data_IF_949925885700
#
_entry.id   IF_949925885700
#
_cell.length_a   1.000
_cell.length_b   1.000
_cell.length_c   1.000
_cell.angle_alpha   90.00
_cell.angle_beta   90.00
_cell.angle_gamma   90.00
#
_symmetry.space_group_name_H-M   'P 1'
#
loop_
_entity.id
_entity.type
_entity.pdbx_description
1 polymer ?
#
# COMPACT_ATOMS: atom_id res chain seq x y z
N UNK A 1 29.91 28.60 4.13
CA UNK A 1 29.05 27.33 4.27
C UNK A 1 29.75 26.54 5.30
N UNK A 2 29.33 26.12 6.19
CA UNK A 2 30.70 24.91 6.82
C UNK A 2 31.01 23.92 6.38
N UNK A 3 32.18 23.39 6.54
CA UNK A 3 32.84 22.19 6.00
C UNK A 3 31.93 20.72 5.87
N UNK A 4 31.70 21.32 7.51
CA UNK A 4 30.43 19.92 7.82
C UNK A 4 29.54 19.80 7.54
N UNK A 5 29.02 20.55 6.69
CA UNK A 5 27.29 20.60 6.41
C UNK A 5 26.97 19.62 5.25
N UNK A 6 25.98 18.66 5.64
CA UNK A 6 25.26 17.55 4.74
C UNK A 6 23.86 17.88 4.76
N UNK A 7 23.00 17.71 3.38
CA UNK A 7 22.35 17.61 2.69
C UNK A 7 21.24 16.69 4.02
N UNK A 8 20.18 16.96 4.23
CA UNK A 8 19.46 16.34 5.01
C UNK A 8 17.54 16.26 4.32
N UNK A 9 16.85 15.21 4.41
CA UNK A 9 15.73 15.16 3.90
C UNK A 9 14.53 15.28 5.08
N UNK A 10 13.81 16.34 4.32
CA UNK A 10 12.46 16.88 5.27
C UNK A 10 11.20 17.05 4.19
N UNK A 11 10.31 16.79 4.53
CA UNK A 11 8.80 17.02 4.10
C UNK A 11 8.52 18.32 3.58
N UNK A 12 8.51 18.36 2.48
CA UNK A 12 7.38 19.99 2.08
C UNK A 12 6.41 20.22 2.47
N UNK A 13 5.53 19.02 3.34
CA UNK A 13 4.45 19.53 3.81
C UNK A 13 4.59 20.34 5.45
N UNK A 14 5.75 20.40 6.16
CA UNK A 14 6.69 21.10 6.80
C UNK A 14 5.93 22.90 6.14
N UNK A 15 6.32 23.06 5.16
CA UNK A 15 6.25 24.38 4.87
C UNK A 15 4.88 24.86 4.37
N UNK A 16 3.57 24.51 5.24
CA UNK A 16 2.15 24.62 4.97
C UNK A 16 1.75 25.68 6.00
N UNK A 17 0.90 26.63 5.87
CA UNK A 17 0.77 27.36 6.75
C UNK A 17 -0.05 26.96 8.52
N UNK A 18 -0.44 25.85 8.16
CA UNK A 18 -1.06 24.88 9.77
C UNK A 18 0.24 24.88 10.58
N UNK A 19 1.61 24.48 9.73
CA UNK A 19 2.30 24.28 10.59
C UNK A 19 3.47 25.47 10.89
N UNK A 20 3.73 26.66 9.92
CA UNK A 20 3.83 27.70 10.66
C UNK A 20 3.34 28.75 11.32
N UNK A 21 1.95 28.25 11.80
CA UNK A 21 1.42 28.61 13.07
C UNK A 21 1.39 27.97 14.58
N UNK A 22 2.08 26.80 13.95
CA UNK A 22 2.26 25.51 14.92
C UNK A 22 3.21 25.91 15.49
N UNK A 23 4.07 25.90 14.59
CA UNK A 23 6.05 26.09 14.73
C UNK A 23 6.53 27.36 15.28
N UNK A 24 5.98 28.45 14.60
CA UNK A 24 6.88 29.65 14.40
C UNK A 24 8.24 29.12 13.87
N UNK A 25 8.84 30.02 15.05
CA UNK A 25 10.23 29.77 14.93
C UNK A 25 11.52 28.69 15.73
N UNK A 26 9.96 27.67 15.96
CA UNK A 26 10.75 26.59 17.01
C UNK A 26 11.31 25.54 15.57
N UNK A 27 10.68 25.73 14.47
CA UNK A 27 11.19 25.16 13.26
C UNK A 27 12.55 24.91 12.98
N UNK A 28 13.29 25.83 13.80
CA UNK A 28 14.95 25.61 13.47
C UNK A 28 15.65 24.18 14.25
N UNK A 29 15.25 24.46 15.82
CA UNK A 29 15.07 23.20 16.68
C UNK A 29 14.44 21.84 16.09
N UNK A 30 13.65 22.02 15.47
CA UNK A 30 13.08 20.62 14.75
C UNK A 30 13.92 20.07 13.81
N UNK A 31 14.51 20.96 12.57
CA UNK A 31 15.49 20.94 11.84
C UNK A 31 16.47 20.09 12.04
N UNK A 32 16.79 21.00 12.98
CA UNK A 32 18.25 20.12 13.97
C UNK A 32 17.90 19.13 14.29
N UNK A 33 16.83 18.77 15.38
CA UNK A 33 16.67 17.21 15.83
C UNK A 33 16.89 16.27 14.75
N UNK A 34 15.97 16.58 13.47
CA UNK A 34 15.72 15.48 12.26
C UNK A 34 17.77 15.61 11.55
N UNK A 35 17.93 16.27 11.62
CA UNK A 35 19.42 16.38 11.05
C UNK A 35 20.35 15.72 12.56
N UNK A 36 20.20 15.98 13.38
CA UNK A 36 21.23 15.10 15.03
C UNK A 36 20.37 13.59 15.11
N UNK A 37 19.05 13.05 14.07
CA UNK A 37 18.87 11.94 14.47
C UNK A 37 20.06 10.76 13.44
N UNK A 38 20.20 10.16 14.86
CA UNK A 38 21.06 8.79 14.66
C UNK A 38 20.39 7.39 14.35
N UNK A 39 19.23 6.99 14.99
CA UNK A 39 18.60 5.92 14.59
C UNK A 39 17.37 5.94 14.41
N UNK A 40 16.41 5.76 13.73
CA UNK A 40 15.20 5.75 13.80
C UNK A 40 14.08 4.73 14.07
N UNK A 41 13.68 4.20 15.21
CA UNK A 41 12.50 3.24 15.63
C UNK A 41 11.35 3.05 15.72
N UNK A 42 10.19 2.45 14.96
CA UNK A 42 8.83 2.45 14.95
C UNK A 42 8.19 2.24 15.98
N UNK A 43 7.42 2.84 16.72
CA UNK A 43 6.74 2.94 18.07
C UNK A 43 5.56 3.63 17.50
N UNK A 44 4.22 2.49 17.83
CA UNK A 44 3.03 2.69 17.70
C UNK A 44 2.78 3.31 15.92
N UNK A 45 3.26 2.36 14.95
CA UNK A 45 2.81 2.34 13.53
C UNK A 45 3.72 4.02 13.13
N UNK A 46 4.40 5.04 14.19
CA UNK A 46 5.10 5.95 13.74
C UNK A 46 6.06 6.00 14.13
N UNK A 47 6.93 6.53 12.94
CA UNK A 47 8.49 6.59 12.72
C UNK A 47 8.98 7.55 13.66
N UNK A 48 9.86 7.27 14.55
CA UNK A 48 10.08 8.43 15.67
C UNK A 48 11.87 8.13 15.71
N UNK A 49 12.40 9.24 15.37
CA UNK A 49 13.90 9.29 15.72
C UNK A 49 14.37 9.48 16.77
N UNK A 50 15.34 8.87 17.04
CA UNK A 50 16.26 9.16 17.73
C UNK A 50 16.56 10.09 17.82
N UNK A 51 17.22 11.02 18.45
CA UNK A 51 18.33 12.32 18.36
C UNK A 51 19.43 11.82 19.42
N UNK A 52 20.54 12.12 18.96
CA UNK A 52 21.68 11.89 19.46
C UNK A 52 21.99 10.42 20.35
N UNK A 53 21.32 9.19 19.79
CA UNK A 53 21.88 8.19 20.43
C UNK A 53 20.58 7.83 21.68
N UNK A 54 19.41 8.28 21.95
CA UNK A 54 19.30 8.79 23.25
C UNK A 54 20.66 9.44 24.19
N UNK A 55 21.33 10.05 24.15
CA UNK A 55 22.25 11.02 24.68
C UNK A 55 21.26 11.94 25.25
N UNK A 56 21.10 12.36 26.71
CA UNK A 56 20.14 13.17 27.28
C UNK A 56 20.94 14.75 27.00
N UNK A 57 20.30 15.41 26.66
CA UNK A 57 20.80 16.91 26.17
C UNK A 57 19.86 17.84 26.90
N UNK A 58 21.16 19.07 27.29
CA UNK A 58 20.65 20.06 28.21
C UNK A 58 20.01 21.00 27.41
N UNK A 59 19.02 22.03 27.82
CA UNK A 59 18.70 23.29 27.13
C UNK A 59 19.76 23.76 26.86
N UNK A 60 20.48 24.71 27.72
CA UNK A 60 21.74 25.19 27.23
C UNK A 60 22.57 24.84 26.43
N UNK A 61 22.75 23.55 26.47
CA UNK A 61 23.93 23.38 25.01
C UNK A 61 23.11 23.28 23.33
N UNK A 62 21.74 23.18 23.85
CA UNK A 62 21.09 23.70 22.67
C UNK A 62 20.73 24.98 22.45
N UNK A 63 20.80 25.86 23.58
CA UNK A 63 21.00 27.15 23.44
C UNK A 63 22.28 27.53 22.69
N UNK A 64 23.15 27.13 22.65
CA UNK A 64 24.67 27.22 22.76
C UNK A 64 24.97 27.36 20.85
N UNK A 65 23.63 26.38 20.78
CA UNK A 65 23.74 26.02 18.78
C UNK A 65 23.25 27.18 18.10
N UNK A 66 22.45 27.61 18.44
CA UNK A 66 21.58 29.19 18.25
C UNK A 66 21.46 30.26 18.54
N UNK A 67 22.53 30.61 19.76
CA UNK A 67 23.01 31.74 20.45
C UNK A 67 21.73 32.48 20.86
N UNK A 68 20.76 31.49 21.43
CA UNK A 68 19.70 31.80 22.25
C UNK A 68 19.83 31.38 23.17
N UNK A 69 18.32 32.39 24.29
CA UNK A 69 18.65 32.03 25.53
C UNK A 69 17.98 30.68 25.85
N UNK A 70 18.09 30.41 27.32
CA UNK A 70 18.25 28.73 27.63
C UNK A 70 16.36 28.97 27.45
N UNK A 71 15.47 30.18 27.84
CA UNK A 71 14.04 30.24 27.73
C UNK A 71 13.34 30.28 26.50
N UNK A 72 14.19 30.67 25.82
CA UNK A 72 13.66 30.48 24.34
C UNK A 72 13.57 28.75 23.82
N UNK A 73 14.63 28.22 24.09
CA UNK A 73 14.92 26.52 23.57
C UNK A 73 13.56 25.86 24.67
N UNK A 74 13.60 25.69 26.02
CA UNK A 74 12.64 25.80 26.43
C UNK A 74 10.86 25.61 26.16
N UNK A 75 10.38 27.19 25.21
CA UNK A 75 9.41 27.79 25.22
C UNK A 75 9.34 26.65 23.77
N UNK A 76 10.00 26.40 22.93
CA UNK A 76 10.28 25.70 21.84
C UNK A 76 10.35 24.39 21.78
N UNK A 77 11.12 23.78 22.76
CA UNK A 77 10.44 22.52 23.12
C UNK A 77 9.30 22.39 23.68
N UNK A 78 8.24 22.77 24.57
CA UNK A 78 7.10 22.98 25.29
C UNK A 78 5.68 22.97 23.97
N UNK A 79 6.44 23.65 23.03
CA UNK A 79 5.69 23.90 21.85
C UNK A 79 6.07 23.10 20.69
N UNK A 80 6.76 22.42 20.59
CA UNK A 80 6.99 21.36 19.55
C UNK A 80 6.41 20.00 20.33
N UNK A 81 6.90 19.69 21.56
CA UNK A 81 5.65 19.11 22.24
C UNK A 81 4.24 18.61 22.60
N UNK A 82 3.86 20.15 22.62
CA UNK A 82 2.30 20.67 23.00
C UNK A 82 1.99 19.77 21.48
N UNK A 83 1.93 20.06 20.22
CA UNK A 83 1.92 19.60 18.52
C UNK A 83 2.30 18.21 18.03
N UNK A 84 2.94 17.51 19.37
CA UNK A 84 2.76 16.38 18.77
C UNK A 84 4.43 16.24 17.94
N UNK A 85 5.25 17.41 17.54
CA UNK A 85 6.43 17.49 16.66
C UNK A 85 7.26 16.40 17.32
N UNK A 86 7.63 16.35 18.19
CA UNK A 86 8.43 15.87 19.70
C UNK A 86 7.86 14.90 20.59
N UNK A 87 8.24 14.02 21.66
CA UNK A 87 8.39 13.31 22.67
C UNK A 87 9.76 13.86 23.37
N UNK A 88 9.46 14.69 24.59
CA UNK A 88 10.68 14.58 25.39
C UNK A 88 10.32 13.57 26.73
N UNK A 89 11.71 13.15 27.52
CA UNK A 89 11.02 12.35 28.40
C UNK A 89 12.56 12.83 29.29
N UNK A 90 12.34 12.86 30.95
CA UNK A 90 13.44 13.23 31.10
C UNK A 90 14.50 12.23 31.74
N UNK A 91 15.79 12.69 31.45
CA UNK A 91 16.80 11.43 31.85
C UNK A 91 17.40 12.70 33.62
N UNK A 92 18.40 11.61 34.24
CA UNK A 92 18.58 12.43 35.00
C UNK A 92 20.21 13.43 35.01
N UNK A 93 20.25 13.43 33.96
CA UNK A 93 21.35 14.58 33.32
C UNK A 93 20.42 15.34 32.24
N UNK A 94 19.78 15.25 31.63
CA UNK A 94 18.97 16.01 30.93
C UNK A 94 17.83 15.79 30.11
N UNK A 95 17.44 16.17 28.86
CA UNK A 95 15.81 15.53 28.13
C UNK A 95 16.27 14.60 27.06
N UNK A 96 16.17 13.22 26.63
CA UNK A 96 16.04 12.70 26.16
C UNK A 96 14.77 12.83 24.93
N UNK A 97 15.20 13.37 23.15
CA UNK A 97 14.29 13.89 22.76
C UNK A 97 13.94 12.89 21.51
N UNK A 98 12.77 12.46 21.34
CA UNK A 98 12.69 11.73 19.75
C UNK A 98 11.70 12.33 18.88
N UNK A 99 11.69 12.55 17.67
CA UNK A 99 11.69 13.22 16.81
C UNK A 99 10.00 12.78 15.43
N UNK A 100 9.38 13.11 15.87
CA UNK A 100 7.97 12.34 14.50
C UNK A 100 8.41 12.67 13.29
N UNK A 101 8.12 11.52 12.41
CA UNK A 101 8.24 11.52 11.14
C UNK A 101 9.86 11.72 10.61
N UNK A 102 11.18 11.47 11.38
CA UNK A 102 11.86 11.40 10.87
C UNK A 102 12.43 10.29 9.64
N UNK A 103 12.30 10.83 8.17
CA UNK A 103 12.78 9.93 7.28
C UNK A 103 14.46 9.90 7.00
N UNK A 104 15.17 10.33 7.98
CA UNK A 104 16.59 10.76 7.57
C UNK A 104 17.52 9.32 7.03
N UNK A 105 17.03 7.89 7.62
CA UNK A 105 16.81 7.04 7.39
C UNK A 105 15.90 6.39 6.09
N UNK A 106 15.25 6.81 5.60
CA UNK A 106 14.52 6.26 4.16
C UNK A 106 15.45 5.38 2.96
N UNK A 107 15.40 4.33 4.09
CA UNK A 107 16.13 3.02 3.51
C UNK A 107 16.14 3.21 2.17
N UNK A 108 17.31 3.84 1.33
CA UNK A 108 17.49 3.50 -0.17
C UNK A 108 17.22 2.24 -0.28
N UNK A 109 15.94 2.25 -0.75
CA UNK A 109 15.99 0.83 -1.74
C UNK A 109 16.53 0.98 -3.25
N UNK A 110 17.42 1.82 -3.32
CA UNK A 110 18.80 1.25 -3.76
C UNK A 110 19.55 0.45 -3.33
N UNK A 111 19.15 -0.84 -3.47
CA UNK A 111 19.40 -2.07 -3.61
C UNK A 111 20.78 -1.80 -4.52
N UNK A 112 22.35 -1.40 -4.21
CA UNK A 112 23.19 -1.40 -5.57
C UNK A 112 23.52 -3.29 -4.96
N UNK A 113 23.31 -3.67 -6.00
CA UNK A 113 23.70 -4.73 -6.06
C UNK A 113 24.85 -4.62 -6.25
N UNK A 114 25.85 -4.90 -5.60
CA UNK A 114 27.27 -5.04 -5.90
C UNK A 114 27.38 -6.02 -6.59
N UNK A 115 28.65 -5.79 -8.13
CA UNK A 115 28.75 -7.24 -8.83
C UNK A 115 29.79 -7.87 -7.58
N UNK A 116 29.76 -9.17 -7.35
CA UNK A 116 30.31 -10.36 -6.78
C UNK A 116 32.00 -9.65 -7.82
N UNK A 117 32.94 -9.49 -7.16
CA UNK A 117 34.33 -9.86 -7.87
C UNK A 117 35.34 -9.27 -7.05
N UNK A 118 35.94 -9.76 -6.05
CA UNK A 118 37.16 -10.21 -6.19
C UNK A 118 37.96 -10.36 -4.57
N UNK A 119 37.62 -11.04 -4.18
CA UNK A 119 38.78 -12.31 -3.38
C UNK A 119 39.62 -11.07 -2.96
N UNK A 120 39.76 -11.11 -1.27
CA UNK A 120 40.65 -10.86 -0.45
C UNK A 120 39.81 -11.13 1.22
N UNK A 121 40.97 -12.40 1.62
CA UNK A 121 40.78 -12.98 2.67
C UNK A 121 41.49 -11.68 3.73
N UNK A 122 40.64 -11.99 4.88
CA UNK A 122 41.37 -11.90 6.07
C UNK A 122 40.57 -12.03 7.27
N UNK A 123 40.69 -12.96 8.35
CA UNK A 123 39.39 -13.49 9.71
C UNK A 123 39.60 -12.93 10.71
N UNK A 124 38.55 -12.39 10.97
CA UNK A 124 38.49 -12.33 12.76
C UNK A 124 36.73 -12.69 13.00
N UNK A 125 37.64 -13.97 14.19
CA UNK A 125 36.58 -14.88 15.34
C UNK A 125 35.07 -14.32 15.20
N UNK A 126 34.17 -15.68 15.79
CA UNK A 126 33.35 -16.15 15.97
C UNK A 126 32.88 -16.06 16.96
N UNK A 127 32.66 -15.35 18.33
CA UNK A 127 31.72 -15.54 19.61
C UNK A 127 30.53 -14.86 19.77
N UNK A 128 29.65 -15.16 19.66
CA UNK A 128 28.68 -15.60 21.10
C UNK A 128 27.82 -14.13 20.63
N UNK A 129 26.47 -13.91 20.04
CA UNK A 129 25.13 -14.62 20.76
C UNK A 129 24.28 -14.64 20.11
N UNK A 130 23.25 -15.55 20.21
CA UNK A 130 22.14 -15.94 19.53
C UNK A 130 20.99 -15.46 20.61
N UNK A 131 20.32 -14.25 20.07
CA UNK A 131 18.84 -14.13 20.94
C UNK A 131 17.60 -13.80 19.53
N UNK A 132 17.59 -15.42 18.92
CA UNK A 132 16.04 -15.15 18.83
C UNK A 132 15.15 -14.45 19.72
N UNK A 133 14.63 -13.39 19.23
CA UNK A 133 13.24 -13.02 18.91
C UNK A 133 12.60 -13.03 18.13
N UNK A 134 11.44 -14.03 17.81
CA UNK A 134 10.61 -14.27 17.34
C UNK A 134 9.54 -13.00 17.35
N UNK A 135 9.87 -11.70 16.22
CA UNK A 135 8.38 -10.91 16.49
C UNK A 135 7.43 -11.47 15.32
N UNK A 136 7.28 -11.82 15.55
CA UNK A 136 5.46 -12.17 15.56
C UNK A 136 4.98 -10.62 14.24
N UNK A 137 4.93 -11.13 13.31
CA UNK A 137 4.66 -10.37 12.45
C UNK A 137 3.25 -10.20 12.16
N UNK A 138 2.69 -9.46 13.01
CA UNK A 138 0.95 -9.02 12.77
C UNK A 138 0.91 -8.09 11.80
N UNK A 139 0.55 -8.44 10.85
CA UNK A 139 0.52 -7.72 9.66
C UNK A 139 -0.83 -6.42 10.16
N UNK A 140 -0.28 -5.50 10.33
CA UNK A 140 -1.12 -4.12 9.67
C UNK A 140 -0.96 -3.95 8.35
N UNK A 141 -1.58 -4.63 7.24
CA UNK A 141 -1.33 -4.22 5.71
C UNK A 141 -2.05 -3.26 5.49
N UNK A 142 -1.66 -2.09 5.86
CA UNK A 142 -2.23 -0.41 5.14
C UNK A 142 -2.65 -0.73 3.87
N UNK A 143 -3.90 -0.20 3.40
CA UNK A 143 -4.17 -0.24 2.24
C UNK A 143 -3.24 0.52 1.39
N UNK A 144 -2.21 1.09 1.76
CA UNK A 144 -1.36 2.05 1.32
C UNK A 144 -0.15 0.96 1.01
N UNK A 145 0.38 0.40 1.59
CA UNK A 145 1.29 -0.77 1.48
C UNK A 145 0.92 -1.66 0.25
N UNK A 146 -0.35 -2.32 -0.15
CA UNK A 146 -0.88 -2.46 -0.78
C UNK A 146 -0.91 -2.02 -2.21
N UNK A 147 -1.36 -1.05 -2.16
CA UNK A 147 -1.04 0.24 -3.30
C UNK A 147 0.46 0.17 -3.65
N UNK A 148 1.17 1.13 -2.68
CA UNK A 148 2.23 0.97 -3.07
C UNK A 148 3.88 -0.57 -3.44
N UNK A 149 3.05 -1.37 -3.13
CA UNK A 149 3.52 -2.91 -3.84
C UNK A 149 3.01 -2.62 -5.36
N UNK A 150 1.89 -2.61 -5.59
CA UNK A 150 1.45 -2.83 -7.09
C UNK A 150 2.00 -1.53 -7.74
N UNK A 151 1.89 -0.68 -7.52
CA UNK A 151 2.84 0.79 -8.07
C UNK A 151 4.15 0.87 -8.02
N UNK A 152 5.11 -0.15 -7.54
CA UNK A 152 6.09 -0.50 -7.59
C UNK A 152 6.22 -1.90 -8.59
N UNK A 153 5.94 -2.86 -8.57
CA UNK A 153 5.43 -3.27 -9.53
C UNK A 153 5.46 -3.27 -11.20
N UNK A 154 4.75 -1.89 -11.01
CA UNK A 154 4.11 -1.83 -12.48
C UNK A 154 5.30 -0.55 -12.89
N UNK A 155 5.71 0.22 -12.26
CA UNK A 155 7.06 0.70 -12.47
C UNK A 155 8.00 0.10 -13.43
N UNK A 156 8.44 -1.07 -12.21
CA UNK A 156 9.51 -1.93 -12.96
C UNK A 156 9.01 -2.72 -14.23
N UNK A 157 7.99 -3.18 -14.15
CA UNK A 157 7.39 -3.67 -15.95
C UNK A 157 7.50 -2.95 -16.66
N UNK A 158 7.19 -1.32 -16.62
CA UNK A 158 7.10 -0.23 -17.46
C UNK A 158 8.33 0.34 -17.84
N UNK A 159 9.67 0.44 -16.62
CA UNK A 159 11.12 0.67 -16.76
C UNK A 159 11.61 -0.15 -17.69
N UNK A 160 11.15 -1.61 -17.72
CA UNK A 160 11.66 -2.58 -18.54
C UNK A 160 11.52 -2.28 -19.89
N UNK A 161 10.53 -2.20 -19.61
CA UNK A 161 9.72 -2.24 -21.52
C UNK A 161 9.82 -0.82 -22.04
N UNK A 162 10.25 0.10 -21.86
CA UNK A 162 10.52 1.60 -21.75
C UNK A 162 12.02 1.59 -22.14
N UNK A 163 12.92 0.73 -21.57
CA UNK A 163 14.57 1.17 -21.34
C UNK A 163 15.08 2.10 -20.47
N UNK A 164 14.15 2.88 -19.98
CA UNK A 164 14.11 4.04 -19.18
C UNK A 164 13.58 3.93 -17.90
N UNK A 165 14.15 4.84 -16.66
CA UNK A 165 13.27 4.57 -15.49
C UNK A 165 11.97 5.91 -16.19
N UNK A 166 10.93 5.31 -15.69
CA UNK A 166 9.71 5.71 -15.59
C UNK A 166 8.92 5.49 -14.32
N UNK A 167 8.50 6.84 -13.71
CA UNK A 167 7.35 6.75 -12.29
C UNK A 167 6.06 7.11 -12.73
N UNK A 168 5.20 6.07 -11.56
CA UNK A 168 3.81 6.01 -11.65
C UNK A 168 3.17 7.59 -11.41
N UNK A 169 2.25 8.02 -12.41
CA UNK A 169 1.79 9.14 -11.95
C UNK A 169 0.44 9.45 -11.37
N UNK A 170 0.59 10.45 -10.46
CA UNK A 170 -0.88 10.47 -9.19
C UNK A 170 -1.84 9.61 -10.27
N UNK A 171 -2.20 9.35 -11.20
CA UNK A 171 -3.19 9.05 -11.84
C UNK A 171 -3.32 8.03 -12.09
N UNK A 172 -2.17 7.29 -11.85
CA UNK A 172 -1.80 5.69 -11.69
C UNK A 172 -2.28 5.30 -10.47
N UNK A 173 -1.46 6.24 -9.58
CA UNK A 173 -2.11 5.66 -7.94
C UNK A 173 -3.89 5.65 -7.43
N UNK A 174 -4.30 6.70 -8.10
CA UNK A 174 -6.00 6.61 -8.27
C UNK A 174 -6.28 5.71 -8.48
N UNK A 175 -6.06 4.88 -9.70
CA UNK A 175 -6.04 3.69 -10.87
C UNK A 175 -5.81 2.31 -9.64
N UNK A 176 -4.66 2.35 -9.12
CA UNK A 176 -4.07 1.49 -8.39
C UNK A 176 -5.70 1.29 -6.92
N UNK A 177 -5.28 2.67 -6.52
CA UNK A 177 -6.34 2.26 -4.85
C UNK A 177 -7.56 1.80 -5.83
N UNK A 178 -8.39 2.15 -6.56
CA UNK A 178 -9.70 1.98 -7.09
C UNK A 178 -9.77 0.19 -7.37
N UNK A 179 -8.48 -0.35 -8.17
CA UNK A 179 -8.67 -1.64 -7.85
C UNK A 179 -8.35 -2.27 -6.36
N UNK A 180 -7.72 -1.91 -5.46
CA UNK A 180 -7.79 -2.43 -4.10
C UNK A 180 -9.43 -2.17 -3.52
N UNK A 181 -9.73 -1.11 -3.51
CA UNK A 181 -11.21 -0.43 -2.77
C UNK A 181 -12.03 -1.50 -3.19
N UNK A 182 -11.82 -2.61 -5.03
CA UNK A 182 -12.67 -3.51 -5.11
C UNK A 182 -12.38 -4.76 -4.76
N UNK A 183 -11.39 -4.84 -3.21
CA UNK A 183 -11.28 -6.22 -2.77
C UNK A 183 -10.24 -7.26 -3.74
N UNK A 184 -9.28 -6.57 -4.94
CA UNK A 184 -8.00 -7.23 -5.22
C UNK A 184 -6.77 -6.89 -4.30
N UNK A 185 -6.63 -8.42 -3.99
CA UNK A 185 -5.28 -8.82 -3.21
C UNK A 185 -4.20 -7.90 -4.13
N UNK A 186 -3.01 -7.54 -3.49
CA UNK A 186 -1.73 -6.89 -3.93
C UNK A 186 -1.24 -8.16 -4.78
N UNK A 187 -0.99 -9.43 -4.46
CA UNK A 187 -0.36 -10.62 -4.82
C UNK A 187 -1.22 -10.40 -6.49
N UNK A 188 -2.55 -10.69 -6.13
CA UNK A 188 -3.47 -11.03 -7.33
C UNK A 188 -3.12 -9.66 -8.66
N UNK A 189 -3.32 -8.74 -8.30
CA UNK A 189 -2.80 -7.32 -9.08
C UNK A 189 -1.82 -7.52 -10.00
N UNK A 190 -0.61 -7.66 -9.44
CA UNK A 190 0.94 -8.24 -9.45
C UNK A 190 0.53 -9.21 -10.64
N UNK A 191 0.28 -10.23 -10.24
CA UNK A 191 0.08 -11.81 -11.25
C UNK A 191 -0.95 -10.83 -12.25
N UNK A 192 -1.64 -10.73 -12.48
CA UNK A 192 -2.63 -9.68 -13.77
C UNK A 192 -1.92 -9.05 -14.29
N UNK A 193 -0.66 -7.81 -13.83
CA UNK A 193 -0.17 -7.23 -14.22
C UNK A 193 1.04 -7.91 -15.23
N UNK A 194 1.56 -8.91 -14.51
CA UNK A 194 2.43 -9.30 -15.31
C UNK A 194 1.62 -10.13 -16.96
N UNK A 195 0.43 -10.67 -16.74
CA UNK A 195 -0.39 -11.49 -17.72
C UNK A 195 -0.81 -10.11 -18.32
N UNK A 196 -1.09 -8.93 -18.45
CA UNK A 196 -1.44 -8.25 -18.66
C UNK A 196 0.00 -7.45 -19.58
N UNK A 197 1.13 -7.53 -19.41
CA UNK A 197 2.22 -7.10 -19.96
C UNK A 197 2.84 -8.07 -21.19
N UNK A 198 2.38 -9.52 -20.58
CA UNK A 198 2.90 -10.56 -21.71
C UNK A 198 2.15 -10.35 -22.78
N UNK A 199 0.52 -10.26 -22.40
CA UNK A 199 -0.40 -10.47 -23.47
C UNK A 199 0.06 -9.05 -24.44
N UNK A 200 0.48 -8.15 -24.02
CA UNK A 200 0.38 -6.93 -24.54
C UNK A 200 1.97 -7.15 -25.80
N UNK A 201 2.65 -7.78 -25.03
CA UNK A 201 4.09 -8.38 -26.03
C UNK A 201 3.56 -8.77 -27.05
N UNK A 202 3.10 -9.83 -26.67
CA UNK A 202 2.36 -10.99 -27.67
C UNK A 202 1.65 -10.35 -28.65
N UNK A 203 1.09 -9.35 -28.31
CA UNK A 203 0.00 -8.30 -29.61
C UNK A 203 0.70 -6.99 -30.16
N UNK A 204 2.36 -6.84 -29.42
CA UNK A 204 2.61 -5.73 -29.91
C UNK A 204 3.16 -5.88 -31.49
N UNK A 205 3.21 -4.79 -32.14
CA UNK A 205 3.86 -4.52 -33.65
C UNK A 205 4.95 -3.98 -33.82
N UNK A 206 5.38 -3.09 -33.27
CA UNK A 206 6.29 -1.83 -32.95
C UNK A 206 7.01 -1.63 -31.65
N UNK A 207 8.39 -1.31 -32.16
CA UNK A 207 8.96 -1.46 -30.88
C UNK A 207 9.08 0.11 -30.03
N UNK A 208 7.44 0.80 -30.69
CA UNK A 208 7.45 1.70 -29.72
C UNK A 208 6.24 1.96 -29.39
N UNK A 209 6.02 0.82 -29.08
CA UNK A 209 4.23 0.84 -28.61
C UNK A 209 4.38 0.17 -27.08
N UNK A 210 4.18 1.14 -26.20
CA UNK A 210 4.33 0.81 -24.70
C UNK A 210 3.40 1.16 -23.74
N UNK A 211 2.72 0.56 -22.47
CA UNK A 211 1.99 0.82 -22.14
C UNK A 211 2.47 2.17 -20.81
N UNK A 212 1.95 2.70 -21.22
CA UNK A 212 2.17 4.12 -20.88
C UNK A 212 1.39 4.64 -19.21
N UNK A 213 0.03 3.84 -18.92
CA UNK A 213 -1.02 4.23 -17.79
C UNK A 213 -1.40 2.92 -17.63
N UNK A 214 -1.27 2.83 -16.47
CA UNK A 214 -2.30 2.06 -15.36
C UNK A 214 -3.71 1.45 -15.52
N UNK A 215 -4.22 2.83 -16.52
CA UNK A 215 -5.63 2.70 -16.36
C UNK A 215 -5.30 1.78 -17.62
N UNK A 216 -5.08 1.65 -18.44
CA UNK A 216 -5.01 -0.09 -19.72
C UNK A 216 -4.72 -0.75 -18.65
N UNK A 217 -4.05 -1.24 -17.90
CA UNK A 217 -3.98 -2.83 -16.86
C UNK A 217 -5.03 -2.42 -16.44
N UNK A 218 -5.36 -1.35 -15.41
CA UNK A 218 -6.74 -1.61 -15.06
C UNK A 218 -8.02 -1.67 -15.89
N UNK A 219 -8.14 -1.55 -16.74
CA UNK A 219 -9.32 -2.43 -17.03
C UNK A 219 -9.48 -4.33 -18.24
N UNK A 220 -8.32 -4.46 -18.11
CA UNK A 220 -7.80 -5.89 -18.32
C UNK A 220 -8.27 -6.26 -17.12
N UNK A 221 -8.01 -5.92 -15.26
CA UNK A 221 -8.40 -6.31 -14.50
C UNK A 221 -9.80 -6.62 -14.19
N UNK A 222 -10.04 -4.98 -14.48
CA UNK A 222 -11.36 -5.10 -14.32
C UNK A 222 -12.67 -5.99 -15.13
N UNK A 223 -12.35 -6.02 -16.00
CA UNK A 223 -12.75 -7.36 -16.99
C UNK A 223 -12.86 -8.55 -15.97
N UNK A 224 -12.05 -9.37 -15.93
CA UNK A 224 -11.59 -10.30 -15.19
C UNK A 224 -12.25 -10.12 -13.85
N UNK A 225 -12.54 -9.15 -13.14
CA UNK A 225 -13.46 -9.00 -11.84
C UNK A 225 -14.82 -9.32 -12.20
N UNK A 226 -14.60 -8.35 -12.97
CA UNK A 226 -16.42 -8.83 -13.61
C UNK A 226 -16.92 -10.01 -14.02
N UNK A 227 -15.92 -10.85 -14.94
CA UNK A 227 -16.07 -12.54 -15.29
C UNK A 227 -16.21 -13.22 -13.97
N UNK A 228 -15.26 -12.91 -12.89
CA UNK A 228 -15.16 -13.76 -11.86
C UNK A 228 -16.63 -13.54 -10.54
N UNK A 229 -17.17 -11.98 -10.85
CA UNK A 229 -18.53 -11.78 -10.00
C UNK A 229 -19.65 -12.57 -11.44
N UNK A 230 -19.89 -12.36 -12.09
CA UNK A 230 -20.82 -13.07 -12.80
C UNK A 230 -20.69 -14.38 -12.98
N UNK A 231 -19.44 -15.68 -13.21
CA UNK A 231 -19.05 -16.71 -12.92
C UNK A 231 -19.88 -17.01 -11.35
N UNK A 232 -19.71 -16.02 -10.46
CA UNK A 232 -20.59 -16.17 -9.00
C UNK A 232 -21.76 -16.43 -9.18
N UNK A 233 -22.43 -14.76 -9.79
CA UNK A 233 -23.86 -15.18 -9.76
C UNK A 233 -24.61 -16.34 -10.98
N UNK A 234 -24.13 -16.43 -12.06
CA UNK A 234 -24.33 -17.77 -12.70
C UNK A 234 -24.47 -19.38 -11.74
N UNK A 235 -23.41 -19.43 -10.78
CA UNK A 235 -23.32 -20.49 -9.92
C UNK A 235 -24.74 -20.39 -8.93
N UNK A 236 -24.36 -19.29 -8.21
CA UNK A 236 -25.71 -19.13 -7.10
C UNK A 236 -26.97 -19.23 -7.85
N UNK A 237 -27.48 -18.77 -9.13
CA UNK A 237 -28.86 -18.78 -9.34
C UNK A 237 -29.06 -20.18 -10.28
N UNK A 238 -27.77 -20.83 -10.55
CA UNK A 238 -28.06 -22.65 -11.29
C UNK A 238 -28.26 -23.15 -9.49
N UNK A 239 -27.68 -23.01 -8.45
CA UNK A 239 -27.75 -23.61 -7.36
C UNK A 239 -29.28 -23.71 -6.70
N UNK A 240 -29.43 -21.60 -6.76
CA UNK A 240 -30.96 -21.84 -6.21
C UNK A 240 -32.03 -22.37 -7.25
N UNK A 241 -31.39 -22.56 -8.43
CA UNK A 241 -32.39 -23.24 -9.41
C UNK A 241 -32.75 -24.85 -9.09
N UNK A 242 -31.58 -24.87 -8.77
CA UNK A 242 -31.53 -26.42 -8.65
C UNK A 242 -32.31 -27.08 -7.32
N UNK A 243 -32.18 -25.76 -6.28
CA UNK A 243 -33.06 -26.06 -4.72
C UNK A 243 -34.47 -26.37 -5.60
N UNK A 244 -35.09 -25.20 -6.02
CA UNK A 244 -36.22 -25.19 -6.33
C UNK A 244 -36.95 -26.14 -6.93
N UNK A 245 -35.80 -26.98 -8.12
CA UNK A 245 -36.62 -28.47 -8.57
C UNK A 245 -36.11 -29.08 -7.72
N UNK A 246 -35.84 -29.12 -6.93
CA UNK A 246 -35.66 -29.96 -5.90
C UNK A 246 -37.41 -30.39 -4.49
N UNK A 247 -37.49 -28.87 -4.83
CA UNK A 247 -38.89 -28.76 -3.69
C UNK A 247 -40.18 -28.68 -4.96
N UNK A 248 -40.42 -29.04 -5.95
CA UNK A 248 -41.28 -29.71 -6.94
C UNK A 248 -41.23 -31.15 -7.22
N UNK A 249 -40.06 -31.95 -6.60
CA UNK A 249 -40.54 -33.22 -6.30
C UNK A 249 -41.08 -33.86 -5.23
N UNK A 250 -42.00 -33.04 -4.52
CA UNK A 250 -42.87 -33.61 -3.27
C UNK A 250 -44.31 -33.10 -3.89
N UNK A 251 -44.65 -34.35 -4.95
CA UNK A 251 -45.92 -34.28 -5.21
C UNK A 251 -46.13 -35.86 -6.02
N UNK A 252 -47.09 -36.60 -5.31
CA UNK A 252 -48.23 -36.58 -4.44
C UNK A 252 -48.28 -38.05 -4.53
N UNK A 253 -48.03 -38.24 -3.53
CA UNK A 253 -48.74 -39.96 -3.17
C UNK A 253 -50.45 -40.05 -2.77
N UNK A 254 -51.33 -39.58 -3.47
CA UNK A 254 -52.07 -39.88 -3.31
C UNK A 254 -53.21 -39.22 -5.02
N UNK A 255 -53.11 -39.81 -5.73
CA UNK A 255 -54.09 -39.42 -6.90
C UNK A 255 -55.11 -40.66 -6.88
N UNK A 256 -56.35 -40.28 -6.63
CA UNK A 256 -57.33 -41.17 -6.88
C UNK A 256 -57.63 -41.14 -8.60
N UNK A 257 -57.68 -42.73 -8.57
CA UNK A 257 -57.73 -43.05 -10.45
C UNK A 257 -58.90 -42.52 -10.82
N UNK A 258 -58.33 -41.19 -11.54
CA UNK A 258 -59.51 -40.39 -12.83
C UNK A 258 -59.99 -41.57 -14.06
N UNK A 259 -60.96 -42.23 -13.31
CA UNK A 259 -61.56 -43.21 -14.63
C UNK A 259 -61.52 -42.80 -15.66
N UNK A 260 -61.15 -43.77 -16.78
CA UNK A 260 -61.47 -43.49 -18.28
C UNK A 260 -62.68 -43.01 -18.50
N UNK A 261 -63.26 -41.67 -19.66
CA UNK A 261 -63.80 -42.12 -20.68
C UNK A 261 -63.73 -40.87 -21.12
N UNK A 262 -62.76 -40.39 -22.50
CA UNK A 262 -62.77 -40.03 -23.42
C UNK A 262 -63.75 -40.93 -24.69
N UNK A 263 -64.42 -40.52 -25.17
CA UNK A 263 -65.21 -41.46 -25.98
C UNK A 263 -64.98 -40.90 -27.61
N UNK A 264 -64.23 -39.46 -27.67
CA UNK A 264 -63.58 -39.36 -28.78
C UNK A 264 -62.32 -39.40 -28.88
N UNK A 265 -61.69 -40.31 -29.37
CA UNK A 265 -60.01 -40.95 -29.91
C UNK A 265 -59.44 -39.86 -30.30
N UNK A 266 -59.29 -38.50 -29.82
CA UNK A 266 -58.18 -37.66 -30.58
C UNK A 266 -58.09 -37.11 -31.98
N UNK A 267 -59.31 -36.72 -32.51
CA UNK A 267 -59.26 -36.38 -34.00
C UNK A 267 -59.64 -34.70 -33.44
N UNK A 268 -58.85 -33.86 -33.47
CA UNK A 268 -59.36 -32.09 -33.74
C UNK A 268 -59.08 -31.91 -35.11
N UNK A 269 -60.26 -32.12 -35.61
CA UNK A 269 -60.39 -31.33 -36.53
C UNK A 269 -60.74 -30.06 -36.95
N UNK A 270 -59.86 -29.28 -38.18
CA UNK A 270 -59.74 -27.85 -38.71
C UNK A 270 -60.97 -27.73 -38.91
N UNK A 271 -61.76 -26.42 -38.64
CA UNK A 271 -62.87 -25.85 -38.97
C UNK A 271 -62.70 -24.74 -40.16
N UNK A 272 -62.59 -25.06 -41.40
CA UNK A 272 -62.77 -23.83 -42.50
C UNK A 272 -63.62 -22.83 -42.36
N UNK A 273 -63.70 -21.88 -42.05
CA UNK A 273 -64.51 -20.61 -42.54
C UNK A 273 -65.11 -20.39 -43.97
N UNK A 274 -65.85 -20.98 -44.63
CA UNK A 274 -66.30 -20.21 -46.33
C UNK A 274 -66.44 -18.61 -46.24
N UNK A 275 -65.98 -17.89 -47.28
CA UNK A 275 -66.86 -16.29 -47.20
C UNK A 275 -68.19 -16.41 -47.81
N UNK A 276 -69.24 -15.46 -47.86
CA UNK A 276 -70.22 -15.26 -47.98
C UNK A 276 -70.95 -15.93 -49.20
#
# INVERSE_FOLDING_TARGET
MNRNSYPFLTYSGLLNSEHYDKMGSSVWLFLWFISSTTKEQVHDGVKWGIVLGQKPVKAREMAEVFGVSEKTVRRWLDLLEKHEYIKVVRAPYGLMISVKHSKKFTQRADTYIRPEGSDRTFPVNPEDKNVRSDIDITKDNTAEDEINKIAGHFIRLRSAQEGRRVYASSRDYQAIARIVSRGVSAHEAIKWLGECFTAFEHRRTSSTETIKAFSYCAKFMEDRLNARIAKKTITTRRERNKIHDKTNNRADSDRPEKRETSITGGQTGRIRRKPL
#
